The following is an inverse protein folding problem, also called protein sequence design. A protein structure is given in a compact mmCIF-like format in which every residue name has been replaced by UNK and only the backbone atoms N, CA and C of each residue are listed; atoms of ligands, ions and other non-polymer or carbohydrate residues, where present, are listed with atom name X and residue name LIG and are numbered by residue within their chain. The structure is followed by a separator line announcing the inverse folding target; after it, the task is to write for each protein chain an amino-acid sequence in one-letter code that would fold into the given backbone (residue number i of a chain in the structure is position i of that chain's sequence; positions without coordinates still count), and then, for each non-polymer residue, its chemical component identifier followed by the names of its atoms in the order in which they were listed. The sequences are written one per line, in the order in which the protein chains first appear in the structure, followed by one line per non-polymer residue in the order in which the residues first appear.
data_IF_607671219661
#
_entry.id   IF_607671219661
#
_cell.length_a   1.000
_cell.length_b   1.000
_cell.length_c   1.000
_cell.angle_alpha   90.00
_cell.angle_beta   90.00
_cell.angle_gamma   90.00
#
_symmetry.space_group_name_H-M   'P 1'
#
loop_
_entity.id
_entity.type
_entity.pdbx_description
1 polymer ?
#
# COMPACT_ATOMS: atom_id res chain seq x y z
N UNK A 1 22.99 9.97 -4.22
CA UNK A 1 21.27 9.88 -3.86
C UNK A 1 20.18 11.98 -4.84
N UNK A 2 19.17 11.44 -5.76
CA UNK A 2 18.85 12.08 -6.34
C UNK A 2 18.40 13.29 -5.04
N UNK A 3 18.40 14.06 -4.63
CA UNK A 3 17.88 15.35 -3.86
C UNK A 3 16.65 15.97 -4.56
N UNK A 4 15.45 15.61 -4.25
CA UNK A 4 14.17 16.44 -4.54
C UNK A 4 14.93 17.83 -4.84
N UNK A 5 14.73 18.49 -6.10
CA UNK A 5 14.44 20.04 -6.94
C UNK A 5 13.07 20.47 -6.28
N UNK A 6 13.42 21.51 -5.33
CA UNK A 6 12.59 22.64 -5.10
C UNK A 6 11.79 23.65 -5.75
N UNK A 7 10.72 24.20 -5.58
CA UNK A 7 9.87 24.53 -6.14
C UNK A 7 8.79 24.09 -7.19
N UNK A 8 7.13 24.34 -7.35
CA UNK A 8 6.67 25.54 -7.80
C UNK A 8 5.21 25.65 -7.19
N UNK A 9 5.28 27.00 -6.65
CA UNK A 9 4.51 27.50 -5.98
C UNK A 9 2.59 27.66 -6.86
N UNK A 10 1.93 27.38 -6.64
CA UNK A 10 0.59 27.32 -7.41
C UNK A 10 -0.53 26.74 -6.66
N UNK A 11 -1.12 28.05 -6.36
CA UNK A 11 -2.69 27.53 -6.16
C UNK A 11 -3.62 26.48 -6.64
N UNK A 12 -4.04 25.31 -5.83
CA UNK A 12 -4.82 24.04 -6.11
C UNK A 12 -5.15 24.08 -7.70
N UNK A 13 -4.90 23.02 -7.91
CA UNK A 13 -5.53 22.16 -8.65
C UNK A 13 -5.25 20.45 -8.29
N UNK A 14 -6.75 19.87 -8.56
CA UNK A 14 -6.32 18.38 -8.80
C UNK A 14 -5.75 17.77 -9.02
N UNK A 15 -4.38 17.64 -8.60
CA UNK A 15 -2.95 17.44 -9.57
C UNK A 15 -2.66 15.87 -9.81
N UNK A 16 -3.79 15.24 -10.74
CA UNK A 16 -3.66 13.65 -10.79
C UNK A 16 -3.60 13.64 -12.49
N UNK A 17 -2.59 12.52 -12.92
CA UNK A 17 -2.97 11.81 -13.62
C UNK A 17 -3.85 10.91 -13.99
N UNK A 18 -5.07 11.56 -14.38
CA UNK A 18 -6.31 10.48 -14.43
C UNK A 18 -6.47 9.60 -15.83
N UNK A 19 -6.46 8.54 -15.25
CA UNK A 19 -6.87 7.47 -16.16
C UNK A 19 -8.05 6.09 -15.76
N UNK A 20 -9.09 7.03 -16.94
CA UNK A 20 -10.36 6.79 -16.81
C UNK A 20 -11.51 6.39 -17.77
N UNK A 21 -11.37 6.33 -18.97
CA UNK A 21 -11.66 6.05 -19.83
C UNK A 21 -11.56 4.45 -20.70
N UNK A 22 -12.21 3.64 -21.05
CA UNK A 22 -12.48 2.24 -21.81
C UNK A 22 -11.24 1.98 -22.52
N UNK A 23 -10.53 1.61 -22.18
CA UNK A 23 -9.39 0.77 -23.34
C UNK A 23 -7.46 1.71 -23.04
N UNK A 24 -6.96 0.60 -23.03
CA UNK A 24 -5.36 0.73 -23.57
C UNK A 24 -4.85 0.61 -22.59
N UNK A 25 -3.54 0.20 -23.00
CA UNK A 25 -1.88 -0.29 -22.41
C UNK A 25 -1.44 1.32 -22.15
N UNK A 26 -1.97 1.89 -20.82
CA UNK A 26 -1.22 3.00 -20.31
C UNK A 26 -0.22 2.45 -19.13
N UNK A 27 1.09 3.78 -19.93
CA UNK A 27 2.17 3.75 -19.18
C UNK A 27 2.60 5.09 -18.39
N UNK A 28 2.80 5.31 -17.04
CA UNK A 28 3.19 6.14 -16.34
C UNK A 28 4.60 5.86 -16.01
N UNK A 29 5.57 6.33 -16.80
CA UNK A 29 6.87 5.92 -15.84
C UNK A 29 8.28 7.01 -16.10
N UNK A 30 8.80 6.78 -15.14
CA UNK A 30 9.86 7.93 -14.44
C UNK A 30 9.28 9.22 -14.46
N UNK A 31 8.91 9.48 -13.57
CA UNK A 31 7.87 10.93 -13.50
C UNK A 31 8.40 11.40 -12.23
N UNK A 32 8.42 12.59 -11.72
CA UNK A 32 8.77 13.24 -10.26
C UNK A 32 7.14 13.77 -10.11
N UNK A 33 7.01 13.31 -8.92
CA UNK A 33 5.33 14.10 -8.50
C UNK A 33 5.77 14.77 -7.17
N UNK A 34 5.76 15.96 -7.44
CA UNK A 34 5.84 17.14 -6.09
C UNK A 34 4.77 17.82 -5.65
N UNK A 35 4.92 18.08 -3.99
CA UNK A 35 3.86 18.81 -3.54
C UNK A 35 4.80 19.07 -1.90
N UNK A 36 5.89 19.21 -1.53
CA UNK A 36 6.68 19.17 -0.30
C UNK A 36 6.25 20.35 0.19
N UNK A 37 6.18 21.68 -0.58
CA UNK A 37 6.02 23.29 -0.20
C UNK A 37 4.80 23.77 -0.39
N UNK A 38 3.65 22.52 -0.22
CA UNK A 38 2.20 23.37 0.09
C UNK A 38 1.95 23.60 1.33
N UNK A 39 1.32 24.28 2.24
CA UNK A 39 0.79 24.36 3.73
C UNK A 39 -0.20 23.36 3.33
N UNK A 40 -0.37 22.48 4.25
CA UNK A 40 -1.11 21.20 3.95
C UNK A 40 -2.07 21.20 5.30
N UNK A 41 -3.45 22.35 4.67
CA UNK A 41 -4.36 22.55 6.05
C UNK A 41 -5.47 21.94 5.61
N UNK A 42 -5.63 21.47 4.37
CA UNK A 42 -6.70 20.91 3.83
C UNK A 42 -6.89 19.32 3.79
N UNK A 43 -8.32 18.66 4.08
CA UNK A 43 -8.50 17.11 3.53
C UNK A 43 -8.48 16.57 2.42
N UNK A 44 -8.25 17.71 1.35
CA UNK A 44 -7.87 17.17 -0.08
C UNK A 44 -6.56 17.07 -1.06
N UNK A 45 -5.77 15.95 0.23
CA UNK A 45 -4.77 16.25 0.13
C UNK A 45 -4.56 14.96 -1.69
N UNK A 46 -3.19 15.45 -2.26
CA UNK A 46 -3.36 15.16 -3.54
C UNK A 46 -2.79 13.45 -4.09
N UNK A 47 -3.52 13.07 -5.05
CA UNK A 47 -3.32 11.53 -5.70
C UNK A 47 -2.30 11.77 -7.24
N UNK A 48 -0.98 11.21 -6.96
CA UNK A 48 -0.08 11.37 -7.78
C UNK A 48 -0.81 10.84 -9.42
N UNK A 49 -1.40 9.81 -9.29
CA UNK A 49 -2.16 8.60 -10.37
C UNK A 49 -3.50 8.23 -9.97
N UNK A 50 -4.39 8.58 -10.65
CA UNK A 50 -5.59 7.98 -10.29
C UNK A 50 -6.32 7.14 -11.10
N UNK A 51 -6.72 5.80 -11.21
CA UNK A 51 -7.62 5.24 -12.22
C UNK A 51 -8.50 4.96 -11.55
N UNK A 52 -9.84 5.25 -12.46
CA UNK A 52 -10.94 5.07 -11.86
C UNK A 52 -12.16 4.80 -13.49
N UNK A 53 -12.67 3.53 -13.69
CA UNK A 53 -13.52 3.52 -14.44
C UNK A 53 -14.33 4.48 -14.79
N UNK A 54 -14.59 5.72 -15.56
CA UNK A 54 -15.59 5.60 -16.30
C UNK A 54 -16.95 5.28 -16.44
N UNK A 55 -17.08 4.38 -18.01
CA UNK A 55 -17.75 3.88 -18.32
C UNK A 55 -17.37 2.26 -19.11
N UNK A 56 -16.81 1.30 -18.51
CA UNK A 56 -16.16 0.26 -18.64
C UNK A 56 -14.77 -0.18 -18.35
N UNK A 57 -14.57 -1.44 -18.05
CA UNK A 57 -13.24 -1.95 -17.27
C UNK A 57 -12.03 -1.05 -18.17
N UNK A 58 -10.93 -0.69 -16.91
CA UNK A 58 -9.73 -0.64 -17.41
C UNK A 58 -8.46 -1.69 -17.64
N UNK A 59 -8.07 -1.44 -18.14
CA UNK A 59 -6.63 -2.64 -18.41
C UNK A 59 -5.39 -1.98 -18.51
N UNK A 60 -5.03 -3.18 -18.64
CA UNK A 60 -3.11 -3.14 -18.46
C UNK A 60 -2.25 -1.24 -18.90
N UNK A 61 -2.71 -1.29 -17.39
CA UNK A 61 -1.95 0.40 -16.99
C UNK A 61 -0.60 -0.19 -15.99
N UNK A 62 -0.03 0.18 -16.71
CA UNK A 62 1.49 0.18 -15.69
C UNK A 62 1.98 1.37 -15.44
N UNK A 63 2.38 1.64 -14.00
CA UNK A 63 3.17 2.87 -13.36
C UNK A 63 4.66 2.28 -12.61
N UNK A 64 5.07 2.81 -13.43
CA UNK A 64 7.11 2.24 -13.02
C UNK A 64 8.36 3.32 -13.00
N UNK A 65 8.56 3.30 -12.04
CA UNK A 65 10.31 3.89 -11.78
C UNK A 65 9.43 5.10 -11.43
N UNK A 66 8.34 5.70 -10.89
CA UNK A 66 8.20 7.26 -10.21
C UNK A 66 8.47 7.58 -8.94
N UNK A 67 8.49 8.94 -8.60
CA UNK A 67 8.41 9.09 -7.56
C UNK A 67 7.86 10.42 -7.00
N UNK A 68 7.31 9.82 -5.62
CA UNK A 68 5.88 10.50 -5.06
C UNK A 68 5.98 11.49 -3.77
N UNK A 69 6.49 12.25 -3.57
CA UNK A 69 7.26 13.80 -2.67
C UNK A 69 6.01 14.07 -2.38
N UNK A 70 5.04 13.94 -0.70
CA UNK A 70 4.13 15.03 -0.26
C UNK A 70 2.82 14.70 -0.72
N UNK A 71 2.33 13.08 -1.51
CA UNK A 71 1.32 12.89 -1.79
C UNK A 71 0.77 11.98 -0.77
N UNK A 72 -1.07 12.15 -0.44
CA UNK A 72 -1.37 11.20 0.14
C UNK A 72 -1.62 9.91 -0.98
N UNK A 73 -1.73 9.74 -1.91
CA UNK A 73 -2.02 8.10 -2.72
C UNK A 73 -0.18 8.74 -3.95
N UNK A 74 0.20 7.68 -4.26
CA UNK A 74 1.23 7.52 -5.29
C UNK A 74 0.22 7.04 -6.45
N UNK A 75 -0.67 5.95 -5.93
CA UNK A 75 -1.38 5.35 -7.25
C UNK A 75 -2.75 5.03 -6.09
N UNK A 76 -3.74 5.99 -6.78
CA UNK A 76 -5.21 5.59 -6.37
C UNK A 76 -6.21 5.06 -7.42
N UNK A 77 -5.99 3.77 -7.43
CA UNK A 77 -7.01 3.01 -8.41
C UNK A 77 -7.71 2.44 -7.82
N UNK A 78 -9.58 2.94 -8.30
CA UNK A 78 -10.40 2.35 -7.88
C UNK A 78 -11.38 1.86 -9.14
N UNK A 79 -11.80 0.68 -8.83
CA UNK A 79 -13.14 0.09 -9.46
C UNK A 79 -14.00 0.34 -8.95
N UNK A 80 -15.25 -0.65 -9.35
CA UNK A 80 -16.38 -0.86 -9.35
C UNK A 80 -16.89 -2.39 -8.99
N UNK A 81 -17.59 -3.24 -8.32
CA UNK A 81 -18.34 -4.32 -8.46
C UNK A 81 -18.98 -4.41 -10.39
N UNK A 82 -19.32 -3.69 -11.04
CA UNK A 82 -19.43 -3.78 -12.75
C UNK A 82 -18.16 -3.09 -13.43
N UNK A 83 -17.66 -2.17 -12.88
CA UNK A 83 -16.33 -1.56 -14.05
C UNK A 83 -15.05 -1.86 -13.30
N UNK A 84 -14.72 -3.35 -13.26
CA UNK A 84 -13.37 -3.89 -12.53
C UNK A 84 -11.97 -3.32 -13.53
N UNK A 85 -11.09 -3.51 -12.60
CA UNK A 85 -9.47 -3.25 -13.54
C UNK A 85 -8.89 -4.32 -13.03
N UNK A 86 -8.25 -4.49 -14.46
CA UNK A 86 -7.54 -5.78 -14.75
C UNK A 86 -6.09 -5.23 -15.23
N UNK A 87 -4.73 -6.26 -14.67
CA UNK A 87 -3.83 -5.93 -15.08
C UNK A 87 -2.88 -4.38 -14.56
N UNK A 88 -3.14 -4.09 -13.58
CA UNK A 88 -2.61 -3.02 -13.39
C UNK A 88 -1.37 -3.04 -12.53
N UNK A 89 0.07 -2.50 -13.19
CA UNK A 89 1.29 -2.79 -12.39
C UNK A 89 1.92 -1.62 -12.14
N UNK A 90 1.95 -1.75 -11.06
CA UNK A 90 2.68 -0.39 -10.32
C UNK A 90 4.20 -1.10 -9.61
N UNK A 91 4.75 -0.80 -10.21
CA UNK A 91 6.60 -1.22 -9.99
C UNK A 91 7.65 -0.18 -9.63
N UNK A 92 8.65 -0.57 -8.70
CA UNK A 92 9.73 0.72 -9.11
C UNK A 92 9.31 1.85 -8.43
N UNK A 93 8.71 2.03 -7.68
CA UNK A 93 8.04 3.56 -7.50
C UNK A 93 8.52 3.42 -6.03
N UNK A 94 8.57 5.39 -5.71
CA UNK A 94 9.45 5.69 -4.46
C UNK A 94 8.24 6.51 -4.22
N UNK A 95 7.89 6.37 -2.98
CA UNK A 95 7.05 7.43 -2.14
C UNK A 95 7.48 7.99 -1.07
N UNK A 96 7.70 9.19 -0.69
CA UNK A 96 8.41 9.86 0.32
C UNK A 96 6.92 10.91 0.76
N UNK A 97 7.23 11.06 1.92
CA UNK A 97 5.85 11.64 2.51
C UNK A 97 6.37 13.51 2.96
N UNK A 98 5.39 13.86 3.07
CA UNK A 98 5.69 15.21 2.99
C UNK A 98 6.47 15.62 4.67
N UNK A 99 7.34 16.57 4.59
CA UNK A 99 7.95 16.82 5.74
C UNK A 99 7.13 18.43 6.19
N UNK A 100 6.60 18.04 7.47
CA UNK A 100 6.27 19.00 8.46
C UNK A 100 4.92 19.16 8.10
N UNK A 101 3.95 17.76 7.72
CA UNK A 101 2.61 18.29 7.81
C UNK A 101 2.09 16.98 8.97
N UNK A 102 0.60 17.52 9.72
CA UNK A 102 0.34 15.98 9.88
C UNK A 102 -0.54 15.13 9.44
N UNK A 103 0.00 14.67 8.16
CA UNK A 103 -0.87 13.90 7.38
C UNK A 103 -0.66 12.68 7.51
N UNK A 104 -2.30 11.87 7.35
CA UNK A 104 -2.58 11.02 7.91
C UNK A 104 -2.90 9.68 6.92
N UNK A 105 -2.68 9.76 5.64
CA UNK A 105 -2.72 8.78 4.61
C UNK A 105 -1.37 8.96 3.74
N UNK A 106 -0.82 8.00 3.61
CA UNK A 106 0.41 8.29 2.79
C UNK A 106 0.56 6.34 2.32
N UNK A 107 -0.06 6.46 1.04
CA UNK A 107 -0.44 5.25 0.06
C UNK A 107 0.69 5.16 -0.93
N UNK A 108 1.37 4.05 -0.91
CA UNK A 108 2.06 4.13 -2.65
C UNK A 108 1.36 3.50 -3.06
N UNK A 109 -0.18 2.99 -2.94
CA UNK A 109 -1.38 2.41 -4.03
C UNK A 109 -2.23 2.15 -3.07
N UNK A 110 -3.44 2.62 -3.54
CA UNK A 110 -4.47 1.55 -2.95
C UNK A 110 -5.06 1.05 -4.02
N UNK A 111 -5.24 -0.20 -4.32
CA UNK A 111 -6.21 -0.56 -5.39
C UNK A 111 -7.70 -1.80 -4.67
N UNK A 112 -8.77 -1.11 -5.31
CA UNK A 112 -9.91 -1.43 -4.95
C UNK A 112 -10.53 -2.15 -6.89
N UNK A 113 -11.27 -3.37 -6.22
CA UNK A 113 -11.88 -3.99 -7.52
C UNK A 113 -10.63 -4.80 -8.54
N UNK A 114 -9.49 -4.79 -8.38
CA UNK A 114 -8.54 -5.37 -8.94
C UNK A 114 -8.08 -6.43 -9.13
N UNK A 115 -8.31 -7.21 -10.30
CA UNK A 115 -8.19 -8.50 -10.93
C UNK A 115 -6.90 -8.72 -11.85
N UNK A 116 -5.74 -9.52 -11.19
CA UNK A 116 -4.40 -9.79 -11.72
C UNK A 116 -3.43 -8.56 -11.86
N UNK A 117 -3.55 -7.74 -10.82
CA UNK A 117 -2.80 -6.55 -10.41
C UNK A 117 -1.15 -7.16 -10.05
N UNK A 118 -0.22 -6.21 -10.31
CA UNK A 118 1.17 -6.25 -9.75
C UNK A 118 1.65 -5.29 -8.94
N UNK A 119 1.70 -4.95 -7.92
CA UNK A 119 2.32 -4.19 -7.00
C UNK A 119 3.99 -4.62 -6.52
N UNK A 120 4.92 -4.05 -7.52
CA UNK A 120 6.20 -4.91 -7.11
C UNK A 120 7.58 -3.83 -6.81
N UNK A 121 8.26 -4.24 -6.07
CA UNK A 121 9.73 -3.27 -6.16
C UNK A 121 9.36 -2.06 -5.80
N UNK A 122 8.57 -1.76 -5.02
CA UNK A 122 8.22 -0.34 -4.90
C UNK A 122 8.60 -0.30 -3.48
N UNK A 123 8.94 1.16 -2.77
CA UNK A 123 9.85 1.56 -1.58
C UNK A 123 8.93 2.69 -0.96
N UNK A 124 8.52 2.84 -0.27
CA UNK A 124 7.87 3.60 1.04
C UNK A 124 8.62 3.99 2.29
N UNK A 125 8.89 5.15 2.67
CA UNK A 125 9.03 5.43 4.31
C UNK A 125 9.22 6.80 4.56
N UNK A 126 9.32 7.06 5.85
CA UNK A 126 9.30 8.43 6.25
C UNK A 126 9.05 8.09 7.69
N UNK A 127 9.18 9.07 8.82
CA UNK A 127 9.02 9.04 10.05
C UNK A 127 7.59 9.79 10.09
N UNK A 128 6.69 8.92 10.54
CA UNK A 128 5.16 9.83 10.81
C UNK A 128 5.25 10.70 11.72
N UNK A 129 4.53 11.97 11.74
CA UNK A 129 4.32 12.48 13.17
C UNK A 129 2.81 12.78 12.64
N UNK A 130 1.46 12.25 13.55
CA UNK A 130 0.48 12.28 14.06
C UNK A 130 -0.03 11.22 14.87
N UNK A 131 -1.60 11.86 15.14
CA UNK A 131 -2.33 11.24 16.35
C UNK A 131 -3.30 10.63 16.18
N UNK A 132 -3.88 9.93 14.50
CA UNK A 132 -4.99 9.31 14.04
C UNK A 132 -4.70 7.54 14.80
N UNK A 133 -5.09 7.57 15.97
CA UNK A 133 -5.35 6.09 16.40
C UNK A 133 -6.47 5.16 15.43
N UNK A 134 -6.44 5.20 14.61
CA UNK A 134 -7.35 4.44 13.64
C UNK A 134 -7.09 4.33 12.25
N UNK A 135 -6.62 3.27 11.79
CA UNK A 135 -7.28 2.29 10.60
C UNK A 135 -6.59 1.72 9.77
N UNK A 136 -7.08 0.06 9.49
CA UNK A 136 -6.95 -0.81 8.56
C UNK A 136 -6.75 -0.11 6.76
N UNK A 137 -7.01 0.78 7.78
CA UNK A 137 -7.09 1.93 5.65
C UNK A 137 -6.43 2.63 5.40
N UNK A 138 -5.23 3.19 6.23
CA UNK A 138 -4.66 4.18 6.20
C UNK A 138 -3.39 3.43 6.12
N UNK A 139 -2.66 2.95 4.75
CA UNK A 139 -1.41 1.82 4.82
C UNK A 139 -0.61 2.26 3.50
N UNK A 140 0.64 2.15 3.26
CA UNK A 140 1.34 2.40 2.19
C UNK A 140 1.03 1.38 1.27
N UNK A 141 0.67 0.19 1.16
CA UNK A 141 -0.22 -0.57 0.71
C UNK A 141 -1.52 -1.25 0.91
N UNK A 142 -2.82 -0.58 0.35
CA UNK A 142 -3.51 -1.13 0.32
C UNK A 142 -4.60 -1.61 -0.47
N UNK A 143 -4.92 -3.18 -0.81
CA UNK A 143 -5.70 -3.85 -1.62
C UNK A 143 -6.97 -4.27 -1.23
N UNK A 144 -7.76 -4.00 -1.35
CA UNK A 144 -9.45 -4.08 -1.39
C UNK A 144 -10.22 -4.60 -2.36
N UNK A 145 -11.13 -6.01 -2.39
CA UNK A 145 -11.91 -6.73 -2.94
C UNK A 145 -11.16 -7.36 -4.46
N UNK A 146 -9.96 -7.66 -4.09
CA UNK A 146 -8.73 -7.73 -5.46
C UNK A 146 -8.81 -9.51 -5.44
N UNK A 147 -8.47 -9.83 -6.80
CA UNK A 147 -8.19 -11.15 -7.26
C UNK A 147 -6.71 -11.69 -7.82
N UNK A 148 -6.08 -12.71 -7.35
CA UNK A 148 -4.89 -12.89 -8.06
C UNK A 148 -3.65 -11.67 -8.31
N UNK A 149 -3.79 -10.67 -6.99
CA UNK A 149 -2.99 -10.01 -6.89
C UNK A 149 -1.86 -10.31 -6.28
N UNK A 150 -0.68 -10.01 -6.95
CA UNK A 150 1.01 -9.91 -6.17
C UNK A 150 1.66 -8.91 -5.89
N UNK A 151 1.70 -9.10 -4.52
CA UNK A 151 1.96 -8.18 -3.73
C UNK A 151 3.57 -8.29 -3.40
N UNK A 152 5.04 -7.95 -4.10
CA UNK A 152 6.33 -8.55 -3.97
C UNK A 152 7.49 -7.54 -4.13
N UNK A 153 8.66 -7.85 -3.16
CA UNK A 153 9.70 -7.17 -3.28
C UNK A 153 9.88 -5.91 -2.92
N UNK A 154 8.29 -5.62 -2.13
CA UNK A 154 8.34 -3.83 -1.88
C UNK A 154 9.16 -3.78 -0.55
N UNK A 155 10.02 -2.47 -0.25
CA UNK A 155 10.44 -2.14 0.86
C UNK A 155 9.95 -1.37 1.88
N UNK A 156 8.71 -0.85 2.86
CA UNK A 156 8.51 -0.22 3.27
C UNK A 156 8.93 -0.41 4.89
N UNK A 157 9.20 1.05 5.21
CA UNK A 157 9.63 1.16 6.65
C UNK A 157 9.18 2.59 7.21
N UNK A 158 9.18 2.66 8.37
CA UNK A 158 8.59 3.16 9.85
C UNK A 158 6.87 4.04 9.81
N UNK A 159 6.29 3.17 8.85
CA UNK A 159 4.97 2.81 8.73
C UNK A 159 3.57 2.90 10.45
N UNK A 160 3.08 3.86 10.34
CA UNK A 160 2.24 4.04 11.54
C UNK A 160 1.50 3.04 11.93
N UNK A 161 0.73 2.60 10.42
CA UNK A 161 -0.14 0.85 10.92
C UNK A 161 0.77 0.45 9.96
N UNK A 162 -0.23 -0.94 9.59
CA UNK A 162 0.18 -1.82 8.63
C UNK A 162 1.01 -1.07 7.85
N UNK A 163 1.97 -2.23 7.09
CA UNK A 163 2.57 -1.85 5.98
C UNK A 163 1.57 -1.93 4.44
N UNK A 164 1.05 -3.30 4.89
CA UNK A 164 0.14 -4.05 3.63
C UNK A 164 -0.85 -4.09 4.30
N UNK A 165 -2.03 -4.01 3.80
CA UNK A 165 -3.58 -3.99 4.44
C UNK A 165 -4.27 -4.94 2.98
N UNK A 166 -5.18 -5.99 3.24
CA UNK A 166 -5.48 -7.20 2.34
C UNK A 166 -6.89 -6.90 3.15
N UNK A 167 -8.07 -6.18 2.45
CA UNK A 167 -9.32 -6.39 2.88
C UNK A 167 -10.16 -6.92 1.92
N UNK A 168 -10.69 -8.22 1.86
CA UNK A 168 -10.98 -9.38 0.92
C UNK A 168 -11.16 -10.10 -0.48
N UNK A 169 -9.58 -10.24 -0.32
CA UNK A 169 -8.39 -10.68 -0.83
C UNK A 169 -8.35 -12.15 -1.63
N UNK A 170 -8.85 -12.39 -2.55
CA UNK A 170 -8.31 -13.53 -3.65
C UNK A 170 -7.19 -14.08 -3.94
N UNK A 171 -6.48 -15.62 -3.87
CA UNK A 171 -5.79 -15.75 -4.65
C UNK A 171 -4.03 -14.99 -5.13
N UNK A 172 -4.29 -14.63 -3.52
CA UNK A 172 -3.14 -13.52 -3.77
C UNK A 172 -1.70 -13.51 -3.12
N UNK A 173 -1.08 -13.54 -3.93
CA UNK A 173 0.64 -13.43 -3.46
C UNK A 173 1.29 -12.06 -2.31
N UNK A 174 1.23 -12.28 -1.65
CA UNK A 174 2.03 -11.42 -0.75
C UNK A 174 3.53 -11.81 -0.66
N UNK A 175 4.77 -11.84 -1.05
CA UNK A 175 6.16 -12.16 -1.28
C UNK A 175 6.84 -11.60 -1.05
N UNK A 176 7.94 -11.70 -0.43
CA UNK A 176 9.86 -11.30 -0.23
C UNK A 176 9.39 -9.60 -0.07
N UNK A 177 8.65 -9.06 0.69
CA UNK A 177 8.45 -7.64 0.95
C UNK A 177 9.52 -7.73 2.22
N UNK A 178 9.56 -6.38 2.14
CA UNK A 178 10.78 -6.20 3.46
C UNK A 178 9.69 -5.03 4.40
N UNK A 179 10.12 -5.13 5.50
CA UNK A 179 9.04 -3.89 6.37
C UNK A 179 9.71 -4.08 7.85
N UNK A 180 10.08 -2.85 7.91
CA UNK A 180 10.99 -2.47 9.44
C UNK A 180 10.49 -1.04 9.87
N UNK A 181 10.13 -0.87 11.12
CA UNK A 181 9.49 -0.30 11.93
C UNK A 181 7.99 -0.06 11.73
N UNK A 182 7.11 -1.06 11.33
CA UNK A 182 5.76 -0.77 10.77
C UNK A 182 4.91 -1.28 11.87
N UNK A 183 3.66 -0.38 11.97
CA UNK A 183 2.70 -0.72 12.86
C UNK A 183 3.00 0.17 14.43
N UNK A 184 3.54 1.39 14.08
CA UNK A 184 4.01 2.02 15.46
C UNK A 184 2.58 2.50 16.24
N UNK A 185 1.70 2.34 16.32
CA UNK A 185 0.18 2.45 16.91
C UNK A 185 0.17 1.21 18.19
N UNK A 186 1.61 0.86 18.04
CA UNK A 186 1.47 -0.04 19.16
C UNK A 186 0.64 -1.34 19.46
N UNK A 187 0.79 -1.92 21.08
CA UNK A 187 0.60 -3.78 21.11
C UNK A 187 0.04 -4.37 20.18
N UNK A 188 -1.35 -4.04 19.90
CA UNK A 188 -2.32 -4.62 18.94
C UNK A 188 -2.00 -4.21 17.49
N UNK A 189 -1.26 -3.85 16.93
CA UNK A 189 -1.18 -3.67 15.47
C UNK A 189 -0.08 -4.66 14.27
N UNK A 190 -0.34 -5.10 13.88
CA UNK A 190 0.30 -6.13 12.86
C UNK A 190 1.08 -5.78 11.63
N UNK A 191 2.22 -6.05 11.15
CA UNK A 191 2.98 -5.01 10.12
C UNK A 191 2.58 -5.88 8.09
N UNK A 192 1.80 -6.72 8.54
CA UNK A 192 0.55 -7.58 7.38
C UNK A 192 -0.57 -7.67 7.96
N UNK A 193 -1.42 -6.96 7.46
CA UNK A 193 -3.01 -7.12 7.84
C UNK A 193 -3.90 -7.95 6.97
N UNK A 194 -4.25 -9.03 6.96
CA UNK A 194 -5.32 -9.96 6.29
C UNK A 194 -6.69 -10.08 7.12
N UNK A 195 -7.79 -9.22 6.13
CA UNK A 195 -8.83 -9.60 6.71
C UNK A 195 -10.04 -10.22 5.25
N UNK A 196 -10.60 -11.50 5.85
CA UNK A 196 -11.31 -12.06 5.11
C UNK A 196 -10.48 -12.18 3.70
N UNK A 197 -9.49 -12.83 3.38
CA UNK A 197 -8.94 -13.11 2.44
C UNK A 197 -8.91 -14.90 2.17
N UNK A 198 -8.57 -15.09 0.93
CA UNK A 198 -8.79 -16.85 0.61
C UNK A 198 -8.10 -17.38 -0.36
N UNK A 199 -7.40 -18.55 -0.36
CA UNK A 199 -6.11 -18.80 -1.11
C UNK A 199 -5.18 -18.02 -1.38
N UNK A 200 -5.13 -17.30 -0.38
CA UNK A 200 -3.97 -16.42 -0.38
C UNK A 200 -2.07 -16.89 0.10
N UNK A 201 -1.45 -16.26 -0.59
CA UNK A 201 0.01 -16.97 -0.15
C UNK A 201 0.93 -15.88 0.30
N UNK A 202 1.16 -16.26 1.69
CA UNK A 202 2.16 -15.54 2.94
C UNK A 202 3.63 -15.59 2.62
N UNK A 203 4.48 -15.68 2.04
CA UNK A 203 6.18 -16.10 2.24
C UNK A 203 6.99 -15.28 1.77
N UNK A 204 8.19 -15.67 2.42
CA UNK A 204 9.76 -15.08 2.59
C UNK A 204 9.34 -13.67 2.62
N UNK A 205 8.22 -12.86 3.28
CA UNK A 205 8.32 -11.30 4.13
C UNK A 205 9.61 -11.51 4.96
N UNK A 206 10.02 -10.49 5.46
CA UNK A 206 11.25 -10.20 6.09
C UNK A 206 10.50 -8.83 7.26
N UNK A 207 10.39 -8.86 8.20
CA UNK A 207 9.91 -7.55 9.07
C UNK A 207 10.77 -8.19 10.00
N UNK A 208 11.44 -6.63 10.56
CA UNK A 208 12.11 -6.36 11.57
C UNK A 208 12.02 -4.97 12.47
N UNK A 209 11.68 -5.23 13.52
CA UNK A 209 11.55 -3.87 14.75
C UNK A 209 12.78 -3.14 15.57
N UNK A 210 12.90 -2.16 15.58
CA UNK A 210 13.97 -1.43 15.99
C UNK A 210 13.67 -1.42 17.52
N UNK A 211 12.45 -0.96 17.99
CA UNK A 211 11.65 -1.17 19.62
C UNK A 211 10.85 -1.53 19.41
N UNK A 212 10.24 -1.88 20.84
CA UNK A 212 8.78 -2.24 21.39
C UNK A 212 7.41 -1.31 21.21
N UNK A 213 7.41 0.02 20.44
CA UNK A 213 6.62 0.85 20.09
C UNK A 213 5.83 0.46 18.79
N UNK A 214 6.53 -0.33 17.79
CA UNK A 214 5.99 -0.96 17.04
C UNK A 214 5.37 -2.24 16.64
N UNK A 215 4.56 -2.95 15.73
CA UNK A 215 3.96 -3.42 15.51
C UNK A 215 4.37 -4.89 16.24
N UNK A 216 3.48 -5.40 17.66
CA UNK A 216 3.23 -6.94 17.95
C UNK A 216 3.40 -8.05 17.88
N UNK A 217 2.42 -7.75 16.21
CA UNK A 217 2.71 -9.01 15.48
C UNK A 217 3.15 -9.10 14.01
N UNK A 218 3.90 -9.75 13.79
CA UNK A 218 4.18 -9.91 11.89
C UNK A 218 3.11 -9.82 11.09
N UNK A 219 2.43 -10.82 10.78
CA UNK A 219 1.22 -11.06 10.30
C UNK A 219 0.01 -11.45 11.36
N UNK A 220 -1.21 -10.52 10.67
CA UNK A 220 -2.34 -10.95 11.32
C UNK A 220 -3.36 -11.48 10.40
N UNK A 221 -4.34 -12.69 10.71
CA UNK A 221 -5.06 -12.87 9.65
C UNK A 221 -6.43 -12.86 10.67
N UNK A 222 -7.75 -12.08 9.80
CA UNK A 222 -8.53 -11.68 10.73
C UNK A 222 -10.07 -12.54 9.46
N UNK A 223 -11.41 -12.55 10.17
CA UNK A 223 -12.25 -12.92 9.77
C UNK A 223 -11.87 -14.35 8.89
N UNK A 224 -12.46 -14.78 7.91
CA UNK A 224 -12.64 -16.06 7.09
C UNK A 224 -11.54 -16.47 6.44
N UNK A 225 -10.76 -17.23 6.83
CA UNK A 225 -8.78 -16.96 5.87
C UNK A 225 -8.82 -18.85 5.14
N UNK A 226 -8.57 -18.80 4.80
CA UNK A 226 -7.81 -20.38 3.87
C UNK A 226 -6.78 -19.87 3.22
N UNK A 227 -5.41 -19.36 4.33
CA UNK A 227 -4.61 -19.28 3.92
C UNK A 227 -2.85 -20.07 4.15
N UNK A 228 -1.91 -20.51 2.77
CA UNK A 228 -0.65 -20.58 3.15
C UNK A 228 0.27 -19.37 3.55
N UNK A 229 1.09 -19.84 4.78
CA UNK A 229 2.18 -19.51 4.96
C UNK A 229 3.49 -19.79 4.25
N UNK A 230 4.07 -19.42 3.91
CA UNK A 230 6.25 -19.71 3.73
C UNK A 230 6.84 -19.02 5.01
N UNK A 231 8.12 -19.81 4.69
CA UNK A 231 9.24 -19.51 5.30
C UNK A 231 9.15 -17.15 5.71
N UNK A 232 8.59 -16.84 6.74
CA UNK A 232 8.71 -15.61 6.88
C UNK A 232 9.55 -15.14 7.72
N UNK A 233 10.70 -14.28 8.25
CA UNK A 233 11.55 -13.59 8.60
C UNK A 233 10.84 -12.60 9.82
N UNK A 234 10.76 -12.76 11.24
CA UNK A 234 10.20 -11.94 11.49
C UNK A 234 10.69 -11.33 12.90
N UNK A 235 11.65 -10.11 13.17
CA UNK A 235 13.08 -9.83 14.13
C UNK A 235 12.34 -8.60 15.20
N UNK A 236 12.46 -9.03 15.87
CA UNK A 236 11.53 -7.72 17.44
C UNK A 236 10.48 -7.60 17.55
N UNK A 237 9.27 -8.91 17.03
CA UNK A 237 8.07 -9.03 17.26
C UNK A 237 7.80 -10.13 18.45
N UNK A 238 6.63 -9.67 19.47
CA UNK A 238 6.09 -10.41 20.13
C UNK A 238 5.22 -11.57 19.93
N UNK A 239 4.91 -11.28 18.38
CA UNK A 239 3.99 -12.37 18.00
C UNK A 239 4.09 -12.74 16.22
N UNK A 240 4.95 -13.61 15.82
CA UNK A 240 4.72 -13.97 14.49
C UNK A 240 3.88 -13.93 13.68
N UNK A 241 2.68 -14.85 14.12
CA UNK A 241 1.82 -14.73 13.24
C UNK A 241 0.28 -14.96 15.06
N UNK A 242 -1.15 -14.37 14.02
CA UNK A 242 -2.47 -14.36 15.15
C UNK A 242 -3.28 -14.85 13.51
N UNK A 243 -3.83 -15.80 13.91
CA UNK A 243 -5.18 -16.27 13.05
C UNK A 243 -6.82 -16.20 13.81
N UNK A 244 -7.38 -15.37 13.28
CA UNK A 244 -8.60 -15.62 13.90
C UNK A 244 -9.54 -16.64 14.04
N UNK A 245 -10.32 -16.71 14.63
CA UNK A 245 -10.77 -18.27 14.76
C UNK A 245 -11.90 -18.63 13.98
N UNK A 246 -11.68 -20.10 13.42
CA UNK A 246 -12.22 -20.29 12.15
C UNK A 246 -11.25 -20.36 11.30
N UNK A 247 -10.28 -19.34 10.82
CA UNK A 247 -9.00 -19.59 9.90
C UNK A 247 -8.48 -21.22 9.80
N UNK A 248 -8.59 -21.76 8.88
CA UNK A 248 -7.41 -22.89 8.30
C UNK A 248 -6.34 -22.18 7.66
N UNK A 249 -5.02 -22.03 8.39
CA UNK A 249 -3.68 -21.66 7.68
C UNK A 249 -2.50 -22.32 8.35
N UNK A 250 -1.72 -22.79 7.12
CA UNK A 250 0.05 -23.53 7.63
C UNK A 250 0.50 -22.47 7.55
N UNK A 251 1.19 -22.27 8.66
CA UNK A 251 1.81 -21.44 8.98
C UNK A 251 3.47 -22.26 9.00
N UNK A 252 4.31 -22.30 8.21
CA UNK A 252 5.50 -23.45 8.82
C UNK A 252 6.67 -22.44 9.09
#
# INVERSE_FOLDING_TARGET
MPTCPVEMGGSSPSNSVLIGSAGGNTRVFRNTFNRQDADLTSSDLPIAVNITPANGAVRDVTIEDNEFCGMDFGVYAQGTSTNSMSRIRVIGNHTIPSVGGFLSNHHIVSLKYGNACDVSNNKSGGRYVGSDNGASTKVPILIENTEATTISTNTIFGSRGAAISINEGWNCNIVNNVLYDTGQLGPSYSSIYAFNTQRCVFANNNGSQSSSEFAQKFLEEAGTSTNNGGANMAYGYTTKYTLASGSTSSFS
#
